data_IF_430113025797
#
_entry.id   IF_430113025797
#
_cell.length_a   1.000
_cell.length_b   1.000
_cell.length_c   1.000
_cell.angle_alpha   90.00
_cell.angle_beta   90.00
_cell.angle_gamma   90.00
#
_symmetry.space_group_name_H-M   'P 1'
#
loop_
_entity.id
_entity.type
_entity.pdbx_description
1 polymer ?
#
# COMPACT_ATOMS: atom_id res chain seq x y z
N UNK A 1 10.39 -27.66 -18.22
CA UNK A 1 10.67 -29.19 -17.57
C UNK A 1 10.59 -29.14 -16.41
N UNK A 2 9.45 -30.09 -15.59
CA UNK A 2 9.88 -30.77 -14.06
C UNK A 2 8.32 -30.78 -13.26
N UNK A 3 7.29 -31.69 -13.11
CA UNK A 3 7.01 -31.79 -12.58
C UNK A 3 6.93 -32.80 -11.31
N UNK A 4 7.99 -33.18 -10.09
CA UNK A 4 8.12 -34.47 -9.58
C UNK A 4 6.80 -34.53 -8.69
N UNK A 5 5.85 -35.51 -9.10
CA UNK A 5 4.88 -36.04 -8.04
C UNK A 5 5.52 -37.34 -7.15
N UNK A 6 6.15 -36.61 -6.20
CA UNK A 6 6.07 -37.52 -4.85
C UNK A 6 4.99 -38.37 -4.76
N UNK A 7 4.98 -39.73 -5.43
CA UNK A 7 3.71 -40.37 -5.37
C UNK A 7 4.46 -41.43 -4.27
N UNK A 8 4.81 -41.18 -2.65
CA UNK A 8 4.58 -41.99 -1.53
C UNK A 8 3.53 -42.48 -0.82
N UNK A 9 2.88 -43.56 -2.29
CA UNK A 9 2.12 -44.18 -1.53
C UNK A 9 2.32 -45.37 -0.87
N UNK A 10 1.60 -46.10 -0.18
CA UNK A 10 1.82 -46.58 0.90
C UNK A 10 2.21 -48.23 -0.22
N UNK A 11 3.06 -48.45 0.06
CA UNK A 11 3.80 -49.76 -0.64
C UNK A 11 3.06 -51.35 0.74
N UNK A 12 2.69 -52.08 0.20
CA UNK A 12 2.42 -53.11 0.63
C UNK A 12 3.59 -53.91 0.76
N UNK A 13 4.23 -54.74 1.68
CA UNK A 13 5.31 -55.58 0.95
C UNK A 13 5.00 -56.37 0.24
N UNK A 14 5.70 -57.15 -0.79
CA UNK A 14 5.59 -58.81 -1.45
C UNK A 14 4.84 -59.36 -0.97
N UNK A 15 3.93 -60.34 -1.76
CA UNK A 15 3.34 -61.30 -0.96
C UNK A 15 2.32 -61.36 0.01
N UNK A 16 2.41 -60.54 0.59
CA UNK A 16 1.55 -59.34 1.88
C UNK A 16 0.21 -60.35 1.74
N UNK A 17 -0.25 -60.08 0.79
CA UNK A 17 -1.82 -60.54 0.60
C UNK A 17 -2.04 -62.48 0.66
N UNK A 18 -0.84 -62.70 0.08
CA UNK A 18 -1.13 -64.04 -0.15
C UNK A 18 -0.54 -64.82 0.67
N UNK A 19 0.13 -64.49 1.83
CA UNK A 19 0.21 -65.06 3.24
C UNK A 19 -0.62 -64.29 4.12
N UNK A 20 -1.26 -63.53 4.31
CA UNK A 20 -2.62 -62.97 5.03
C UNK A 20 -3.83 -64.30 4.29
N UNK A 21 -3.71 -64.41 3.23
CA UNK A 21 -5.22 -65.34 2.85
C UNK A 21 -4.45 -66.98 3.36
N UNK A 22 -3.65 -67.30 3.07
CA UNK A 22 -2.94 -68.64 3.80
C UNK A 22 -3.18 -68.88 4.96
N UNK A 23 -2.74 -67.98 5.97
CA UNK A 23 -2.63 -67.82 7.34
C UNK A 23 -4.44 -68.05 7.73
N UNK A 24 -5.47 -67.09 6.57
CA UNK A 24 -6.82 -67.32 7.21
C UNK A 24 -7.48 -68.09 6.85
N UNK A 25 -7.19 -69.10 5.57
CA UNK A 25 -7.43 -70.11 5.21
C UNK A 25 -7.24 -71.44 5.93
N UNK A 26 -6.26 -71.32 6.50
CA UNK A 26 -5.07 -72.20 7.60
C UNK A 26 -6.21 -72.11 8.71
N UNK A 27 -6.11 -71.30 9.54
CA UNK A 27 -6.55 -70.91 10.53
C UNK A 27 -8.74 -71.53 10.65
N UNK A 28 -9.44 -71.05 9.71
CA UNK A 28 -10.59 -71.68 9.09
C UNK A 28 -10.37 -73.13 8.82
N UNK A 29 -9.50 -73.73 8.39
CA UNK A 29 -9.85 -75.21 7.99
C UNK A 29 -9.23 -75.54 9.20
N UNK A 30 -8.47 -75.24 10.03
CA UNK A 30 -8.26 -76.06 11.59
C UNK A 30 -9.76 -76.08 12.81
N UNK A 31 -10.33 -74.27 12.29
CA UNK A 31 -11.35 -74.26 13.55
C UNK A 31 -12.53 -75.22 13.05
N UNK A 32 -12.48 -76.23 11.92
CA UNK A 32 -13.77 -77.41 11.31
C UNK A 32 -13.29 -78.47 12.49
N UNK A 33 -11.69 -79.06 12.68
CA UNK A 33 -11.10 -79.71 13.58
C UNK A 33 -11.77 -79.88 14.61
N UNK A 34 -12.51 -80.83 15.27
CA UNK A 34 -13.18 -80.95 16.88
C UNK A 34 -11.63 -81.18 17.77
N UNK A 35 -10.69 -81.10 17.54
CA UNK A 35 -9.64 -81.65 18.50
C UNK A 35 -8.85 -80.59 18.85
N UNK A 36 -8.95 -79.24 18.39
CA UNK A 36 -8.22 -77.87 18.83
C UNK A 36 -9.15 -76.60 19.45
N UNK A 37 -8.71 -76.19 20.31
CA UNK A 37 -9.63 -74.93 20.67
C UNK A 37 -9.92 -73.90 19.47
N UNK A 38 -11.12 -73.77 19.42
CA UNK A 38 -11.12 -73.05 17.99
C UNK A 38 -11.22 -72.09 17.97
N UNK A 39 -10.16 -71.37 17.28
CA UNK A 39 -9.99 -69.67 17.54
C UNK A 39 -11.53 -68.95 17.21
N UNK A 40 -12.10 -69.59 16.13
CA UNK A 40 -13.93 -68.62 16.15
C UNK A 40 -14.39 -69.59 16.79
N UNK A 41 -15.91 -69.08 17.86
CA UNK A 41 -16.57 -69.22 19.07
C UNK A 41 -17.49 -70.48 17.88
N UNK A 42 -17.74 -71.32 18.38
CA UNK A 42 -19.11 -72.47 17.89
C UNK A 42 -20.41 -71.89 17.61
N UNK A 43 -20.67 -70.93 18.69
CA UNK A 43 -21.97 -70.44 19.00
C UNK A 43 -21.33 -68.93 18.17
N UNK A 44 -21.57 -68.66 16.95
CA UNK A 44 -21.34 -67.84 16.12
C UNK A 44 -22.67 -66.70 16.70
N UNK A 45 -21.93 -65.62 17.26
CA UNK A 45 -22.33 -63.66 17.88
C UNK A 45 -22.22 -63.40 19.01
N UNK A 46 -21.95 -62.04 18.90
CA UNK A 46 -22.41 -61.49 20.41
C UNK A 46 -23.73 -61.98 21.22
N UNK A 47 -23.50 -63.00 21.98
CA UNK A 47 -25.29 -63.06 22.73
C UNK A 47 -25.13 -61.81 23.29
N UNK A 48 -26.53 -61.43 23.33
CA UNK A 48 -27.24 -59.80 24.13
C UNK A 48 -27.49 -60.31 24.96
N UNK A 49 -27.30 -59.78 26.29
CA UNK A 49 -27.87 -60.37 27.52
C UNK A 49 -29.77 -60.28 27.64
N UNK A 50 -29.91 -61.43 28.04
CA UNK A 50 -31.33 -61.34 28.29
C UNK A 50 -31.92 -59.68 28.91
N UNK A 51 -32.87 -59.23 28.20
CA UNK A 51 -33.67 -57.60 28.10
C UNK A 51 -32.78 -56.26 27.85
N UNK A 52 -31.90 -56.63 27.47
CA UNK A 52 -30.89 -55.52 26.14
C UNK A 52 -31.57 -54.58 25.74
N UNK A 53 -32.48 -54.98 24.98
CA UNK A 53 -33.13 -53.96 24.56
C UNK A 53 -34.40 -53.18 25.50
N UNK A 54 -34.64 -53.96 26.33
CA UNK A 54 -35.48 -53.41 27.74
C UNK A 54 -35.03 -52.13 27.68
N UNK A 55 -36.03 -51.04 27.82
CA UNK A 55 -35.61 -49.55 28.42
C UNK A 55 -34.44 -48.62 27.77
N UNK A 56 -33.66 -49.27 26.90
CA UNK A 56 -32.76 -48.35 25.53
C UNK A 56 -33.85 -47.26 24.98
N UNK A 57 -34.87 -47.66 24.50
CA UNK A 57 -35.89 -46.14 23.86
C UNK A 57 -35.85 -45.19 25.16
N UNK A 58 -36.25 -45.47 26.42
CA UNK A 58 -36.35 -44.75 27.84
C UNK A 58 -35.14 -43.63 27.77
N UNK A 59 -33.79 -44.75 27.86
CA UNK A 59 -32.66 -43.96 28.41
C UNK A 59 -32.58 -43.17 26.88
N UNK A 60 -32.56 -43.25 26.03
CA UNK A 60 -32.35 -42.53 24.80
C UNK A 60 -33.06 -41.17 24.98
N UNK A 61 -34.14 -40.90 25.35
CA UNK A 61 -35.24 -40.02 25.38
C UNK A 61 -34.95 -38.90 26.35
N UNK A 62 -34.43 -39.85 27.57
CA UNK A 62 -33.74 -39.04 28.49
C UNK A 62 -32.08 -38.23 28.53
N UNK A 63 -31.69 -38.60 27.88
CA UNK A 63 -30.27 -38.28 27.74
C UNK A 63 -30.79 -37.11 26.10
N UNK A 64 -31.67 -37.60 25.27
CA UNK A 64 -31.95 -36.00 24.43
C UNK A 64 -32.88 -35.17 25.07
N UNK A 65 -33.47 -35.54 26.20
CA UNK A 65 -34.10 -33.74 26.71
C UNK A 65 -32.81 -33.12 27.08
N UNK A 66 -32.27 -32.05 26.17
CA UNK A 66 -31.54 -31.45 26.26
C UNK A 66 -32.41 -30.10 27.10
N UNK A 67 -31.81 -30.40 28.43
CA UNK A 67 -32.18 -28.86 29.66
C UNK A 67 -31.52 -27.41 28.49
N UNK A 68 -32.55 -26.65 27.63
CA UNK A 68 -32.12 -25.79 27.48
C UNK A 68 -31.17 -24.88 27.92
N UNK A 69 -29.61 -24.73 27.72
CA UNK A 69 -28.92 -23.94 27.67
C UNK A 69 -29.27 -22.44 27.56
N UNK A 70 -29.24 -21.51 28.95
CA UNK A 70 -29.66 -20.41 28.39
C UNK A 70 -28.54 -19.95 27.68
N UNK A 71 -28.86 -19.86 25.90
CA UNK A 71 -27.71 -18.83 25.26
C UNK A 71 -28.13 -17.48 25.25
N UNK A 72 -27.18 -16.82 25.75
CA UNK A 72 -26.99 -15.23 25.71
C UNK A 72 -27.09 -14.98 24.17
N UNK A 73 -27.59 -14.31 23.87
CA UNK A 73 -27.80 -13.67 22.24
C UNK A 73 -26.45 -12.61 22.34
N UNK A 74 -25.85 -12.49 21.92
CA UNK A 74 -24.81 -11.10 21.55
C UNK A 74 -25.89 -9.87 20.55
N UNK A 75 -26.04 -8.54 20.95
CA UNK A 75 -26.76 -7.71 20.47
C UNK A 75 -25.38 -7.44 19.69
N UNK A 76 -25.80 -7.10 18.13
CA UNK A 76 -24.98 -6.62 17.06
C UNK A 76 -24.90 -4.90 17.14
N UNK A 77 -23.76 -4.87 17.91
CA UNK A 77 -23.15 -3.35 17.90
C UNK A 77 -22.52 -2.68 16.34
N UNK A 78 -22.85 -3.27 14.83
CA UNK A 78 -22.76 -2.98 13.90
C UNK A 78 -23.46 -2.00 13.35
N UNK A 79 -24.82 -1.83 14.29
CA UNK A 79 -25.40 -1.05 14.22
C UNK A 79 -25.24 0.76 14.32
N UNK A 80 -24.44 0.95 15.35
CA UNK A 80 -23.69 2.01 16.27
C UNK A 80 -22.62 2.11 15.45
N UNK A 81 -22.01 1.44 14.71
CA UNK A 81 -20.76 1.88 13.60
C UNK A 81 -20.98 2.44 12.88
N UNK A 82 -22.09 2.28 11.93
CA UNK A 82 -22.49 3.08 11.11
C UNK A 82 -22.71 4.68 11.38
N UNK A 83 -23.25 4.46 12.27
CA UNK A 83 -23.73 6.09 12.83
C UNK A 83 -22.47 6.65 13.26
N UNK A 84 -21.64 6.32 13.82
CA UNK A 84 -20.46 7.09 13.90
C UNK A 84 -19.53 6.93 12.86
N UNK A 85 -19.35 6.31 11.95
CA UNK A 85 -18.76 6.54 10.47
C UNK A 85 -19.65 7.67 10.36
N UNK A 86 -20.71 7.90 9.91
CA UNK A 86 -21.31 8.87 9.17
C UNK A 86 -21.09 10.32 10.23
N UNK A 87 -20.65 10.78 11.23
CA UNK A 87 -20.92 11.89 12.08
C UNK A 87 -19.46 12.36 11.53
N UNK A 88 -18.33 11.65 11.40
CA UNK A 88 -16.90 11.40 11.61
C UNK A 88 -16.67 12.20 9.92
N UNK A 89 -17.25 11.67 9.00
CA UNK A 89 -17.33 12.17 7.92
C UNK A 89 -17.74 13.52 7.18
N UNK A 90 -18.54 13.66 8.20
CA UNK A 90 -19.50 15.29 7.96
C UNK A 90 -18.73 16.02 8.92
N UNK A 91 -17.79 15.96 9.90
CA UNK A 91 -17.32 16.73 10.52
C UNK A 91 -15.94 17.16 9.56
N UNK A 92 -15.52 16.20 8.99
CA UNK A 92 -14.22 16.29 7.83
C UNK A 92 -14.84 17.36 6.70
N UNK A 93 -15.99 16.77 6.28
CA UNK A 93 -16.68 17.51 5.12
C UNK A 93 -16.73 18.82 5.37
N UNK A 94 -17.48 19.38 6.24
CA UNK A 94 -17.48 20.45 7.03
C UNK A 94 -16.17 21.12 7.37
N UNK A 95 -15.43 20.59 7.87
CA UNK A 95 -13.83 21.50 7.89
C UNK A 95 -13.31 21.78 6.50
N UNK A 96 -13.00 20.74 5.77
CA UNK A 96 -12.55 21.59 4.33
C UNK A 96 -13.84 22.33 3.65
N UNK A 97 -15.23 22.01 3.90
CA UNK A 97 -15.87 23.44 3.09
C UNK A 97 -15.71 24.97 3.50
N UNK A 98 -15.03 24.53 4.71
CA UNK A 98 -15.05 25.79 5.72
C UNK A 98 -13.06 26.20 5.06
N UNK A 99 -12.37 25.57 4.76
CA UNK A 99 -11.02 25.57 4.21
C UNK A 99 -11.25 25.94 2.61
N UNK A 100 -11.82 25.55 1.94
CA UNK A 100 -12.06 26.16 0.71
C UNK A 100 -12.87 27.58 0.74
N UNK A 101 -13.15 28.12 1.20
CA UNK A 101 -13.80 29.79 1.10
C UNK A 101 -12.25 30.84 1.67
N UNK A 102 -11.16 29.94 1.79
CA UNK A 102 -10.08 30.53 2.25
C UNK A 102 -8.49 31.00 1.61
N UNK A 103 -8.84 30.55 0.00
CA UNK A 103 -8.20 30.70 -1.19
C UNK A 103 -7.77 32.35 -1.22
N UNK A 104 -6.85 32.95 -1.08
CA UNK A 104 -6.27 33.89 -1.40
C UNK A 104 -7.17 34.76 -2.66
N UNK A 105 -8.01 35.67 -2.67
CA UNK A 105 -8.19 36.23 -3.99
C UNK A 105 -7.03 35.98 -5.54
N UNK A 106 -7.42 35.25 -5.84
CA UNK A 106 -6.30 35.25 -7.39
C UNK A 106 -6.58 36.34 -8.43
N UNK A 107 -5.59 37.15 -7.54
CA UNK A 107 -5.17 38.79 -8.42
C UNK A 107 -4.31 38.24 -9.58
N UNK A 108 -4.80 38.82 -11.10
CA UNK A 108 -3.77 38.96 -12.04
C UNK A 108 -2.05 39.89 -11.58
N UNK A 109 -1.74 40.41 -10.42
CA UNK A 109 -0.33 40.63 -10.07
C UNK A 109 0.68 39.57 -9.77
N UNK A 110 -0.75 38.55 -8.41
CA UNK A 110 -0.04 37.24 -8.36
C UNK A 110 0.86 36.17 -9.28
N UNK A 111 0.19 36.21 -10.24
CA UNK A 111 -0.05 34.93 -11.32
C UNK A 111 0.99 36.12 -12.20
N UNK A 112 0.96 37.07 -12.94
CA UNK A 112 2.23 37.89 -13.35
C UNK A 112 3.33 38.04 -12.77
N UNK A 113 3.69 38.40 -11.21
CA UNK A 113 5.16 38.30 -10.80
C UNK A 113 5.27 37.14 -11.23
N UNK A 114 5.07 35.82 -10.47
CA UNK A 114 5.99 34.50 -10.70
C UNK A 114 6.00 34.00 -11.73
N UNK A 115 4.85 34.04 -12.84
CA UNK A 115 4.93 33.28 -14.16
C UNK A 115 5.75 34.03 -15.09
N UNK A 116 6.20 35.87 -14.86
CA UNK A 116 7.10 36.23 -15.69
C UNK A 116 8.22 36.07 -15.27
N UNK A 117 8.87 36.12 -14.05
CA UNK A 117 9.95 35.50 -13.66
C UNK A 117 10.80 34.02 -14.16
N UNK A 118 9.45 33.06 -13.93
CA UNK A 118 10.08 31.75 -14.39
C UNK A 118 9.74 31.67 -16.14
N UNK A 119 9.53 32.88 -16.56
CA UNK A 119 9.34 32.35 -18.07
C UNK A 119 10.86 33.23 -18.35
N UNK A 120 10.87 34.09 -17.83
CA UNK A 120 12.75 34.73 -18.11
C UNK A 120 13.76 33.63 -17.39
N UNK A 121 13.49 32.95 -16.05
CA UNK A 121 14.46 32.20 -16.00
C UNK A 121 15.03 30.82 -16.52
N UNK A 122 13.50 30.10 -17.34
CA UNK A 122 13.50 29.12 -18.65
C UNK A 122 13.36 29.40 -19.62
N UNK A 123 13.15 30.41 -19.69
CA UNK A 123 13.37 30.61 -21.64
C UNK A 123 14.75 31.92 -21.82
N UNK A 124 15.71 31.08 -22.11
CA UNK A 124 17.13 31.76 -22.56
C UNK A 124 16.83 32.75 -23.31
N UNK A 125 16.31 33.96 -23.09
CA UNK A 125 16.04 34.99 -23.79
C UNK A 125 17.21 35.96 -23.90
N UNK A 126 18.27 35.66 -24.97
CA UNK A 126 19.70 36.45 -25.15
C UNK A 126 19.49 37.76 -25.89
N UNK A 127 18.74 38.34 -25.56
CA UNK A 127 18.36 39.41 -26.44
C UNK A 127 19.88 40.46 -25.63
N UNK A 128 20.85 40.93 -26.59
CA UNK A 128 21.40 41.91 -26.62
C UNK A 128 21.36 43.19 -26.24
N UNK A 129 21.99 44.03 -25.33
CA UNK A 129 21.29 45.10 -25.06
C UNK A 129 21.14 46.40 -26.20
N UNK A 130 21.10 45.88 -27.58
CA UNK A 130 20.81 46.52 -28.73
C UNK A 130 19.47 46.26 -29.02
N UNK A 131 19.31 44.89 -28.84
CA UNK A 131 18.23 43.98 -29.44
C UNK A 131 16.81 44.15 -28.05
N UNK A 132 17.69 44.95 -26.82
CA UNK A 132 16.22 45.74 -26.04
C UNK A 132 15.91 46.92 -26.48
N UNK A 133 17.39 47.57 -26.40
CA UNK A 133 17.32 49.34 -27.08
C UNK A 133 15.87 49.73 -28.17
N UNK A 134 15.78 48.39 -29.12
CA UNK A 134 15.06 48.32 -30.16
C UNK A 134 13.77 48.14 -30.36
N UNK A 135 13.56 47.20 -29.10
CA UNK A 135 12.15 46.66 -28.32
C UNK A 135 11.44 47.91 -26.97
N UNK A 136 12.44 48.54 -26.77
CA UNK A 136 12.29 49.60 -25.25
C UNK A 136 11.75 50.74 -25.95
N UNK A 137 10.21 51.16 -25.66
CA UNK A 137 10.07 52.58 -26.60
C UNK A 137 10.60 53.69 -25.90
N UNK A 138 11.40 54.48 -26.50
CA UNK A 138 12.55 54.91 -25.76
C UNK A 138 10.97 56.82 -25.92
N UNK A 139 10.34 56.58 -26.76
CA UNK A 139 10.28 58.20 -26.92
C UNK A 139 8.87 58.14 -24.79
N UNK A 140 8.29 57.10 -24.88
CA UNK A 140 8.05 56.95 -23.85
C UNK A 140 8.64 56.87 -22.29
N UNK A 141 9.66 56.98 -22.39
CA UNK A 141 10.51 56.85 -20.86
C UNK A 141 10.83 58.64 -20.31
N UNK A 142 9.79 58.55 -19.20
CA UNK A 142 10.58 60.31 -18.91
C UNK A 142 11.74 59.87 -18.25
N UNK A 143 12.33 61.07 -18.35
CA UNK A 143 13.86 61.51 -17.35
C UNK A 143 13.58 60.99 -16.15
N UNK A 144 12.33 61.45 -15.25
CA UNK A 144 12.03 61.23 -14.23
C UNK A 144 12.08 59.63 -13.36
N UNK A 145 11.49 58.73 -14.69
CA UNK A 145 11.63 57.24 -14.71
C UNK A 145 13.91 56.51 -14.32
N UNK A 146 14.26 57.32 -15.13
CA UNK A 146 15.27 56.90 -15.35
C UNK A 146 16.42 57.43 -13.72
N UNK A 147 15.77 58.67 -13.51
CA UNK A 147 16.56 59.49 -12.08
C UNK A 147 15.85 58.85 -10.96
N UNK A 148 14.74 58.08 -10.97
CA UNK A 148 14.08 56.96 -9.86
C UNK A 148 14.81 55.91 -9.44
N UNK A 149 15.61 55.75 -10.26
CA UNK A 149 16.78 54.13 -10.10
C UNK A 149 17.76 54.82 -9.73
N UNK A 150 17.80 55.20 -8.32
CA UNK A 150 18.82 56.03 -7.50
C UNK A 150 20.30 55.42 -7.61
N UNK A 151 20.88 55.51 -8.66
CA UNK A 151 22.36 54.67 -8.79
C UNK A 151 23.36 54.94 -7.27
N UNK A 152 23.55 54.39 -6.79
CA UNK A 152 24.43 54.35 -5.36
C UNK A 152 25.59 54.64 -5.48
N UNK A 153 26.34 55.79 -5.01
CA UNK A 153 27.38 56.72 -5.44
C UNK A 153 28.43 55.32 -5.27
N UNK A 154 28.07 54.27 -4.52
CA UNK A 154 29.20 52.83 -4.31
C UNK A 154 29.45 52.38 -5.70
N UNK A 155 28.30 52.10 -6.24
CA UNK A 155 28.05 51.56 -7.47
C UNK A 155 29.21 52.04 -9.09
N UNK A 156 29.06 53.40 -8.90
CA UNK A 156 29.54 54.37 -9.60
C UNK A 156 31.08 54.28 -9.29
N UNK A 157 31.63 54.02 -7.92
CA UNK A 157 33.10 54.31 -7.86
C UNK A 157 33.42 52.42 -7.96
N UNK A 158 32.44 51.61 -7.88
CA UNK A 158 33.41 50.38 -8.26
C UNK A 158 33.44 49.76 -9.67
N UNK A 159 32.38 50.72 -10.55
CA UNK A 159 32.75 50.79 -11.98
C UNK A 159 33.62 51.69 -12.39
N UNK A 160 34.06 52.50 -12.16
CA UNK A 160 35.19 53.31 -11.97
C UNK A 160 36.22 52.49 -11.94
N UNK A 161 36.43 51.79 -10.85
CA UNK A 161 37.79 50.90 -10.30
C UNK A 161 37.99 49.97 -11.23
N UNK A 162 37.09 49.30 -11.50
CA UNK A 162 36.86 47.66 -12.66
C UNK A 162 37.86 48.68 -13.57
N UNK A 163 37.06 49.59 -14.54
CA UNK A 163 37.20 50.58 -16.02
C UNK A 163 38.56 51.08 -15.74
N UNK A 164 39.15 51.42 -14.91
CA UNK A 164 40.44 52.05 -14.33
C UNK A 164 41.91 52.03 -14.98
N UNK A 165 41.44 50.53 -15.24
CA UNK A 165 42.77 49.89 -15.52
C UNK A 165 43.03 49.86 -17.18
N UNK A 166 41.59 49.92 -17.77
CA UNK A 166 41.34 49.53 -19.27
C UNK A 166 41.83 50.92 -19.58
N UNK A 167 41.18 52.88 -18.52
CA UNK A 167 41.43 53.31 -18.94
C UNK A 167 42.85 53.94 -18.99
N UNK A 168 43.97 53.45 -18.04
CA UNK A 168 45.04 53.69 -17.73
C UNK A 168 46.05 53.28 -18.77
N UNK A 169 45.81 51.79 -18.72
CA UNK A 169 46.54 50.96 -20.62
C UNK A 169 45.88 51.88 -21.94
N UNK A 170 44.54 52.78 -21.62
CA UNK A 170 44.96 54.16 -22.86
C UNK A 170 45.84 54.95 -22.83
N UNK A 171 46.03 55.14 -21.36
CA UNK A 171 47.06 56.50 -21.06
C UNK A 171 48.38 56.41 -21.11
N UNK A 172 49.05 55.05 -20.90
CA UNK A 172 50.22 54.91 -21.02
C UNK A 172 51.28 54.87 -22.11
N UNK A 173 49.74 55.11 -23.68
CA UNK A 173 50.83 55.57 -25.31
C UNK A 173 51.03 56.80 -25.89
N UNK A 174 51.52 57.66 -24.84
CA UNK A 174 51.66 59.02 -24.85
C UNK A 174 53.03 59.46 -24.19
N UNK A 175 53.79 58.82 -24.35
CA UNK A 175 55.70 59.27 -24.18
C UNK A 175 56.45 58.33 -24.30
N UNK A 176 56.94 58.30 -25.57
CA UNK A 176 58.66 58.42 -26.50
C UNK A 176 58.14 58.23 -27.68
N UNK A 177 58.66 59.41 -28.10
CA UNK A 177 59.84 59.66 -29.26
C UNK A 177 59.54 61.34 -29.80
N UNK A 178 60.85 62.08 -30.14
CA UNK A 178 61.14 62.68 -30.63
C UNK A 178 60.25 63.34 -31.88
#
# INVERSE_FOLDING_TARGET
MGKTDDKKGFKVPEKYFERFTGHLMESISTSKDDRHDPLLPRSGGFKIPDAYFEGLHSKIRTKLKEDESKVATLDPWRKYLYLTAASVAIMILLTVAIRLDQSPELTFESLASSDIEDYFERTDIGFSTYEIAEVVPVDNLEVSDILEYRIDNGDIIDYLDDTIDTIEELNLYDYDND
#
